data_IF_086952362583
#
_entry.id   IF_086952362583
#
_cell.length_a   1.000
_cell.length_b   1.000
_cell.length_c   1.000
_cell.angle_alpha   90.00
_cell.angle_beta   90.00
_cell.angle_gamma   90.00
#
_symmetry.space_group_name_H-M   'P 1'
#
loop_
_entity.id
_entity.type
_entity.pdbx_description
1 polymer ?
#
# COMPACT_ATOMS: atom_id res chain seq x y z
N UNK A 1 20.07 2.47 -0.78
CA UNK A 1 20.74 3.02 -1.43
C UNK A 1 21.78 4.36 -1.14
N UNK A 2 20.80 5.59 -0.76
CA UNK A 2 21.58 6.78 -0.33
C UNK A 2 22.33 6.58 0.23
N UNK A 3 21.81 5.83 1.43
CA UNK A 3 22.78 5.43 2.42
C UNK A 3 23.83 5.16 2.50
N UNK A 4 24.07 4.65 1.56
CA UNK A 4 25.58 4.50 0.82
C UNK A 4 26.21 4.89 -0.15
N UNK A 5 25.36 5.86 -0.81
CA UNK A 5 26.31 6.58 -1.36
C UNK A 5 26.26 7.97 -0.67
N UNK A 6 25.73 8.55 0.58
CA UNK A 6 25.79 10.19 1.09
C UNK A 6 27.10 9.82 2.10
N UNK A 7 27.80 11.17 1.40
CA UNK A 7 29.18 11.25 2.33
C UNK A 7 29.14 11.81 3.59
N UNK A 8 30.05 10.50 4.61
CA UNK A 8 30.23 10.71 5.83
C UNK A 8 30.36 12.19 6.40
N UNK A 9 29.86 12.64 7.72
CA UNK A 9 30.18 13.98 8.15
C UNK A 9 31.95 14.29 8.25
N UNK A 10 32.39 15.58 7.98
CA UNK A 10 33.79 15.57 7.93
C UNK A 10 34.40 15.23 9.77
N UNK A 11 33.71 15.53 10.57
CA UNK A 11 34.03 15.28 12.10
C UNK A 11 32.82 14.74 13.02
N UNK A 12 33.16 14.54 13.92
CA UNK A 12 32.41 13.88 15.18
C UNK A 12 30.92 14.62 15.38
N UNK A 13 31.21 15.94 15.53
CA UNK A 13 29.56 16.48 15.69
C UNK A 13 29.15 16.93 14.44
N UNK A 14 29.47 17.10 13.18
CA UNK A 14 28.67 17.52 12.27
C UNK A 14 28.10 16.10 11.41
N UNK A 15 26.57 15.84 11.53
CA UNK A 15 25.54 15.10 11.42
C UNK A 15 25.78 15.85 9.57
N UNK A 16 26.49 15.10 9.07
CA UNK A 16 26.70 15.27 7.69
C UNK A 16 25.37 14.40 7.22
N UNK A 17 24.78 15.03 5.87
CA UNK A 17 23.50 14.58 5.09
C UNK A 17 23.18 12.79 5.22
N UNK A 18 24.05 12.22 5.11
CA UNK A 18 23.85 10.50 5.89
C UNK A 18 23.37 10.53 7.24
N UNK A 19 23.66 11.45 8.39
CA UNK A 19 23.88 11.61 9.79
C UNK A 19 22.21 11.90 10.10
N UNK A 20 22.15 12.72 8.67
CA UNK A 20 20.55 13.31 9.00
C UNK A 20 19.42 12.62 8.75
N UNK A 21 19.63 11.91 7.69
CA UNK A 21 18.86 10.73 7.36
C UNK A 21 18.60 9.47 8.41
N UNK A 22 19.93 9.07 8.71
CA UNK A 22 20.34 8.13 10.23
C UNK A 22 19.15 8.42 11.11
N UNK A 23 19.17 9.84 11.77
CA UNK A 23 18.13 10.79 12.58
C UNK A 23 17.32 10.29 12.36
N UNK A 24 16.79 11.06 11.09
CA UNK A 24 14.75 10.96 10.76
C UNK A 24 14.59 9.32 10.35
N UNK A 25 15.40 8.64 9.73
CA UNK A 25 15.09 6.88 10.60
C UNK A 25 14.68 6.51 11.42
N UNK A 26 15.43 7.20 12.30
CA UNK A 26 15.36 6.43 13.84
C UNK A 26 14.65 7.72 14.66
N UNK A 27 13.76 7.93 14.30
CA UNK A 27 12.94 9.12 14.91
C UNK A 27 11.61 7.82 15.05
N UNK A 28 10.86 8.58 16.26
CA UNK A 28 10.02 8.09 16.78
C UNK A 28 8.69 7.91 15.94
N UNK A 29 8.08 9.08 15.05
CA UNK A 29 7.47 8.79 14.04
C UNK A 29 7.80 7.27 12.90
N UNK A 30 9.28 7.71 12.43
CA UNK A 30 8.93 6.46 11.33
C UNK A 30 9.27 5.22 12.28
N UNK A 31 9.60 5.38 13.74
CA UNK A 31 9.37 3.71 14.19
C UNK A 31 7.83 3.42 14.50
N UNK A 32 7.00 4.49 14.29
CA UNK A 32 5.64 4.09 14.22
C UNK A 32 5.05 3.79 12.77
N UNK A 33 5.27 4.58 11.73
CA UNK A 33 5.01 4.25 9.86
C UNK A 33 5.77 3.04 9.57
N UNK A 34 6.78 2.77 10.41
CA UNK A 34 7.35 1.52 10.01
C UNK A 34 7.29 0.20 10.82
N UNK A 35 6.12 0.31 11.83
CA UNK A 35 6.35 -0.57 12.61
C UNK A 35 4.81 -1.69 11.40
N UNK A 36 5.12 -3.19 11.27
CA UNK A 36 4.58 -4.23 10.42
C UNK A 36 3.22 -4.23 10.42
N UNK A 37 2.75 -4.08 11.98
CA UNK A 37 0.75 -3.93 12.03
C UNK A 37 0.27 -2.80 11.32
N UNK A 38 0.97 -1.47 11.60
CA UNK A 38 0.74 -0.16 11.06
C UNK A 38 0.74 -0.22 9.49
N UNK A 39 1.75 -0.63 9.10
CA UNK A 39 2.15 -0.72 7.46
C UNK A 39 1.28 -1.42 6.75
N UNK A 40 0.43 -2.46 7.49
CA UNK A 40 -0.38 -3.35 7.00
C UNK A 40 -1.50 -3.01 7.27
N UNK A 41 -2.11 -2.09 8.70
CA UNK A 41 -3.41 -1.59 8.35
C UNK A 41 -3.56 -0.21 7.74
N UNK A 42 -2.49 0.58 7.06
CA UNK A 42 -2.10 1.21 6.27
C UNK A 42 -2.43 0.57 5.06
N UNK A 43 -2.47 0.04 4.46
CA UNK A 43 -2.25 -0.91 3.20
C UNK A 43 -3.67 -1.30 3.08
N UNK A 44 -3.60 -2.58 3.69
CA UNK A 44 -5.38 -3.20 3.69
C UNK A 44 -6.47 -2.13 3.86
N UNK A 45 -6.45 -1.91 5.63
CA UNK A 45 -7.29 -0.56 5.84
C UNK A 45 -7.99 0.34 5.31
N UNK A 46 -6.62 0.97 4.31
CA UNK A 46 -7.39 1.95 3.72
C UNK A 46 -8.48 1.65 2.40
N UNK A 47 -7.87 0.13 1.97
CA UNK A 47 -8.87 0.29 0.67
C UNK A 47 -10.37 0.32 1.53
N UNK A 48 -11.11 -0.40 2.50
CA UNK A 48 -11.68 -0.53 3.28
C UNK A 48 -12.33 1.02 3.90
N UNK A 49 -11.65 1.69 4.09
CA UNK A 49 -11.92 3.21 4.25
C UNK A 49 -12.35 3.70 3.23
N UNK A 50 -12.03 3.97 2.50
CA UNK A 50 -11.98 4.30 0.63
C UNK A 50 -13.34 3.99 0.11
N UNK A 51 -13.15 2.63 0.25
CA UNK A 51 -14.47 1.91 -0.71
C UNK A 51 -15.43 1.77 -0.23
N UNK A 52 -16.26 1.19 1.34
CA UNK A 52 -16.76 1.81 2.03
C UNK A 52 -17.34 2.49 2.87
N UNK A 53 -16.98 3.57 2.54
CA UNK A 53 -17.29 4.88 2.77
C UNK A 53 -17.75 6.22 1.97
N UNK A 54 -18.28 7.30 1.64
CA UNK A 54 -17.97 8.38 0.07
C UNK A 54 -17.27 8.35 -0.15
N UNK A 55 -15.75 8.37 0.89
CA UNK A 55 -14.71 9.00 0.09
C UNK A 55 -14.04 8.48 -1.57
N UNK A 56 -14.78 7.35 -1.55
CA UNK A 56 -14.33 7.21 -2.97
C UNK A 56 -14.80 7.73 -3.86
N UNK A 57 -16.08 8.15 -3.98
CA UNK A 57 -16.84 8.95 -4.99
C UNK A 57 -16.18 10.27 -4.72
N UNK A 58 -16.13 10.92 -3.54
CA UNK A 58 -15.59 12.46 -2.92
C UNK A 58 -14.54 12.70 -4.08
N UNK A 59 -13.54 11.84 -3.77
CA UNK A 59 -12.28 11.90 -4.53
C UNK A 59 -12.22 11.91 -5.75
N UNK A 60 -13.19 11.11 -6.37
CA UNK A 60 -13.33 10.78 -7.92
C UNK A 60 -14.01 11.59 -8.64
N UNK A 61 -14.25 12.38 -7.96
CA UNK A 61 -15.56 13.38 -8.47
C UNK A 61 -14.08 15.03 -8.93
N UNK A 62 -13.45 15.13 -8.29
CA UNK A 62 -12.25 16.00 -8.40
C UNK A 62 -10.86 15.68 -8.38
N UNK A 63 -9.93 16.52 -10.09
CA UNK A 63 -8.54 15.75 -10.33
C UNK A 63 -8.06 15.77 -8.75
N UNK A 64 -7.62 16.61 -7.94
CA UNK A 64 -7.15 16.59 -7.17
C UNK A 64 -7.09 15.74 -5.81
N UNK A 65 -8.30 15.31 -5.43
CA UNK A 65 -9.30 14.12 -4.75
C UNK A 65 -8.02 12.82 -5.43
N UNK A 66 -8.57 12.75 -6.90
CA UNK A 66 -8.04 11.33 -7.82
C UNK A 66 -6.30 11.08 -7.36
N UNK A 67 -5.90 12.47 -7.71
CA UNK A 67 -4.45 12.26 -7.17
C UNK A 67 -4.06 12.17 -6.10
N UNK A 68 -4.35 12.61 -4.93
CA UNK A 68 -4.42 12.18 -3.65
C UNK A 68 -4.70 10.64 -3.09
N UNK A 69 -5.75 10.14 -4.02
CA UNK A 69 -5.84 8.65 -3.78
C UNK A 69 -4.73 7.47 -4.42
N UNK A 70 -4.51 8.24 -5.66
CA UNK A 70 -3.19 7.29 -6.28
C UNK A 70 -1.72 7.42 -5.21
N UNK A 71 -1.34 8.55 -5.11
CA UNK A 71 -0.29 9.20 -4.03
C UNK A 71 -0.71 8.25 -2.88
N UNK A 72 -1.46 8.44 -2.39
CA UNK A 72 -1.46 7.36 -0.93
C UNK A 72 -1.71 5.64 -1.24
N UNK A 73 -2.45 5.35 -2.55
CA UNK A 73 -2.29 3.78 -2.83
C UNK A 73 -0.92 3.46 -2.90
N UNK A 74 0.25 4.19 -3.97
CA UNK A 74 1.22 4.40 -3.72
C UNK A 74 2.09 3.90 -2.98
N UNK A 75 1.98 4.90 -2.11
CA UNK A 75 2.95 5.32 -0.60
C UNK A 75 2.46 4.19 0.00
N UNK A 76 0.96 3.77 0.37
CA UNK A 76 0.98 2.61 1.49
C UNK A 76 1.42 1.63 0.59
N UNK A 77 1.68 0.80 -0.34
CA UNK A 77 2.50 0.06 -1.54
C UNK A 77 3.72 0.22 -0.77
N UNK A 78 4.52 1.03 -1.14
CA UNK A 78 6.28 1.60 -1.20
C UNK A 78 6.02 0.84 0.37
N UNK A 79 5.35 1.67 1.30
CA UNK A 79 5.64 1.64 2.62
C UNK A 79 5.98 0.00 3.72
N UNK A 80 4.37 -0.55 2.86
CA UNK A 80 4.48 -1.96 3.40
C UNK A 80 5.71 -2.75 2.58
N UNK A 81 5.45 -2.61 1.58
CA UNK A 81 6.97 -3.34 1.19
C UNK A 81 8.57 -3.18 1.26
N UNK A 82 8.68 -1.72 1.67
CA UNK A 82 10.09 -1.32 2.37
C UNK A 82 10.13 -2.43 3.90
N UNK A 83 9.02 -2.09 4.23
CA UNK A 83 8.84 -3.22 5.78
C UNK A 83 8.88 -4.19 5.48
N UNK A 84 8.26 -4.70 4.67
CA UNK A 84 8.44 -6.29 4.83
C UNK A 84 9.23 -6.95 3.86
N UNK A 85 10.28 -6.30 2.73
CA UNK A 85 10.94 -6.66 1.86
C UNK A 85 11.99 -5.80 1.66
N UNK A 86 12.15 -4.31 2.39
CA UNK A 86 13.10 -3.88 2.45
C UNK A 86 14.51 -3.88 2.87
N UNK A 87 15.62 -3.58 2.07
CA UNK A 87 16.98 -3.97 2.37
C UNK A 87 17.36 -2.78 3.10
N UNK A 88 16.82 -1.90 3.00
CA UNK A 88 17.17 -0.67 4.03
C UNK A 88 17.18 -1.11 5.40
N UNK A 89 17.79 0.19 6.24
CA UNK A 89 17.94 0.04 7.62
C UNK A 89 16.70 0.30 8.23
N UNK A 90 15.65 -0.79 8.62
CA UNK A 90 14.18 -0.36 9.50
C UNK A 90 14.34 -0.48 10.97
N UNK A 91 14.06 0.22 11.79
CA UNK A 91 14.29 0.67 13.05
C UNK A 91 14.03 -0.52 14.24
N UNK A 92 13.12 -1.38 12.99
CA UNK A 92 12.77 -2.86 13.59
C UNK A 92 12.71 -3.80 12.39
N UNK A 93 13.85 -5.02 13.16
CA UNK A 93 14.08 -6.18 12.20
C UNK A 93 12.96 -7.34 12.31
N UNK A 94 12.06 -7.30 11.66
CA UNK A 94 10.79 -8.22 11.48
C UNK A 94 11.31 -9.73 11.27
N UNK A 95 11.15 -10.78 12.11
CA UNK A 95 11.18 -12.04 12.07
C UNK A 95 10.69 -12.22 10.79
N UNK A 96 11.36 -13.10 9.86
CA UNK A 96 11.18 -13.84 8.44
C UNK A 96 9.68 -14.70 8.39
N UNK A 97 9.47 -15.27 9.67
CA UNK A 97 8.16 -16.07 10.02
C UNK A 97 7.29 -14.78 9.68
N UNK A 98 7.35 -13.59 10.65
CA UNK A 98 6.26 -12.72 10.85
C UNK A 98 6.24 -11.89 9.55
N UNK A 99 7.25 -11.76 8.63
CA UNK A 99 7.27 -10.99 7.32
C UNK A 99 6.41 -12.49 6.48
N UNK A 100 6.45 -13.72 6.53
CA UNK A 100 5.14 -14.55 6.02
C UNK A 100 3.80 -14.06 5.92
N UNK A 101 3.52 -14.56 7.06
CA UNK A 101 2.51 -14.61 8.16
C UNK A 101 1.70 -13.32 7.95
N UNK A 102 2.53 -11.96 7.94
CA UNK A 102 2.00 -10.38 7.22
C UNK A 102 2.02 -10.55 5.71
N UNK A 103 2.61 -11.26 4.21
CA UNK A 103 1.94 -11.08 3.21
C UNK A 103 1.02 -12.21 3.20
N UNK A 104 0.75 -13.30 3.89
CA UNK A 104 -0.45 -14.59 3.65
C UNK A 104 -1.42 -13.74 4.28
N UNK A 105 -1.84 -12.88 5.64
CA UNK A 105 -2.62 -11.80 5.85
C UNK A 105 -2.79 -11.03 5.14
N UNK A 106 -1.92 -10.32 4.49
CA UNK A 106 -2.04 -9.13 3.43
C UNK A 106 -3.29 -9.76 2.32
N UNK A 107 -2.94 -11.01 1.81
CA UNK A 107 -3.73 -11.88 0.70
C UNK A 107 -4.89 -12.23 0.90
N UNK A 108 -4.71 -12.62 2.05
CA UNK A 108 -6.50 -13.10 2.61
C UNK A 108 -7.29 -11.67 2.31
N UNK A 109 -6.76 -10.68 3.22
CA UNK A 109 -7.44 -9.31 3.91
C UNK A 109 -8.00 -8.80 2.59
N UNK A 110 -6.99 -8.91 1.52
CA UNK A 110 -7.45 -8.16 -0.08
C UNK A 110 -8.35 -8.86 -0.90
N UNK A 111 -8.16 -10.09 -0.62
CA UNK A 111 -9.17 -11.48 -1.40
C UNK A 111 -10.39 -11.07 -0.87
N UNK A 112 -10.62 -10.77 0.75
CA UNK A 112 -12.22 -10.23 1.28
C UNK A 112 -12.34 -9.18 0.77
N UNK A 113 -11.56 -8.13 0.75
CA UNK A 113 -11.67 -6.66 0.41
C UNK A 113 -12.73 -6.85 -1.53
N UNK A 114 -12.18 -7.60 -2.49
CA UNK A 114 -12.77 -7.80 -3.31
C UNK A 114 -13.51 -8.83 -3.22
N UNK A 115 -13.94 -9.37 -2.70
CA UNK A 115 -15.24 -10.53 -2.50
C UNK A 115 -16.16 -9.55 -2.23
N UNK A 116 -16.37 -8.95 -1.28
CA UNK A 116 -17.16 -7.99 -0.65
C UNK A 116 -17.24 -6.69 -2.00
N UNK A 117 -16.63 -6.18 -2.66
CA UNK A 117 -16.63 -5.75 -4.00
C UNK A 117 -17.73 -6.06 -4.59
N UNK A 118 -17.17 -7.14 -5.29
CA UNK A 118 -18.03 -8.19 -6.31
C UNK A 118 -19.64 -8.60 -5.28
N UNK A 119 -19.85 -8.76 -4.01
CA UNK A 119 -20.87 -8.83 -3.95
C UNK A 119 -21.96 -8.08 -3.45
N UNK A 120 -21.26 -6.38 -3.96
CA UNK A 120 -21.78 -5.51 -3.44
C UNK A 120 -22.70 -5.10 -4.61
N UNK A 121 -24.13 -4.94 -4.27
CA UNK A 121 -25.48 -4.43 -4.76
C UNK A 121 -25.77 -3.16 -5.02
N UNK A 122 -24.58 -2.50 -5.03
CA UNK A 122 -25.02 -1.03 -5.13
C UNK A 122 -23.24 -0.38 -5.44
N UNK A 123 -23.51 0.20 -6.65
CA UNK A 123 -22.21 0.91 -7.09
C UNK A 123 -21.88 2.08 -5.61
N UNK A 124 -20.25 2.05 -6.15
CA UNK A 124 -19.57 2.31 -4.75
C UNK A 124 -18.99 3.60 -5.41
N UNK A 125 -19.20 4.45 -6.46
CA UNK A 125 -18.70 5.66 -7.07
C UNK A 125 -19.45 6.47 -7.02
N UNK A 126 -20.61 6.64 -5.93
CA UNK A 126 -21.42 8.04 -6.06
C UNK A 126 -21.61 8.83 -7.76
N UNK A 127 -22.43 7.39 -8.71
CA UNK A 127 -22.61 7.91 -9.95
C UNK A 127 -21.62 8.70 -10.33
N UNK A 128 -20.47 8.38 -10.20
CA UNK A 128 -19.07 9.29 -10.82
C UNK A 128 -19.36 8.97 -12.40
N UNK A 129 -19.31 7.68 -12.71
CA UNK A 129 -19.61 6.78 -13.71
C UNK A 129 -20.15 6.65 -14.90
N UNK A 130 -21.91 7.12 -14.02
CA UNK A 130 -22.77 7.35 -14.56
C UNK A 130 -22.69 8.81 -15.48
N UNK A 131 -21.54 9.96 -15.08
CA UNK A 131 -21.48 11.31 -15.62
C UNK A 131 -20.86 11.32 -17.01
N UNK A 132 -19.71 9.66 -16.85
CA UNK A 132 -18.92 10.00 -18.27
C UNK A 132 -19.30 9.76 -19.78
N UNK A 133 -21.23 9.71 -19.41
CA UNK A 133 -21.70 9.42 -20.67
C UNK A 133 -20.90 8.23 -21.35
N UNK A 134 -20.76 7.53 -21.07
CA UNK A 134 -20.06 5.98 -22.14
C UNK A 134 -21.38 4.99 -23.00
N UNK A 135 -21.31 5.49 -24.39
CA UNK A 135 -22.17 4.64 -24.99
C UNK A 135 -21.80 3.33 -25.05
N UNK A 136 -20.70 2.20 -24.35
CA UNK A 136 -20.33 1.43 -24.96
C UNK A 136 -20.08 0.50 -23.29
N UNK A 137 -20.75 1.10 -22.50
CA UNK A 137 -20.41 0.79 -21.02
C UNK A 137 -21.38 0.63 -20.22
N UNK A 138 -22.17 0.26 -20.09
CA UNK A 138 -23.93 0.36 -19.82
C UNK A 138 -24.21 -0.39 -18.68
N UNK A 139 -23.65 -0.97 -18.14
CA UNK A 139 -23.33 -1.83 -16.63
C UNK A 139 -22.49 -1.76 -15.90
N UNK A 140 -22.40 -0.76 -15.42
CA UNK A 140 -22.12 -0.36 -13.93
C UNK A 140 -21.39 -1.37 -13.02
N UNK A 141 -22.64 -2.18 -12.48
CA UNK A 141 -22.32 -2.93 -11.56
C UNK A 141 -21.64 -4.28 -11.73
N UNK A 142 -21.82 -4.93 -13.36
CA UNK A 142 -21.12 -5.95 -13.90
C UNK A 142 -19.46 -4.93 -13.84
N UNK A 143 -19.20 -4.37 -14.40
CA UNK A 143 -18.26 -3.53 -14.51
C UNK A 143 -17.24 -3.13 -13.00
N UNK A 144 -18.09 -2.71 -11.80
CA UNK A 144 -17.77 -3.10 -10.48
C UNK A 144 -17.04 -4.25 -10.54
N UNK A 145 -17.80 -5.51 -10.15
CA UNK A 145 -17.58 -6.88 -10.03
C UNK A 145 -16.35 -7.27 -10.68
N UNK A 146 -16.32 -7.01 -12.56
CA UNK A 146 -15.38 -7.31 -12.80
C UNK A 146 -13.94 -6.65 -12.10
N UNK A 147 -13.82 -4.71 -12.27
CA UNK A 147 -12.95 -4.47 -11.52
C UNK A 147 -12.66 -5.01 -10.06
N UNK A 148 -13.26 -5.50 -9.56
CA UNK A 148 -13.13 -5.97 -8.01
C UNK A 148 -12.23 -7.30 -8.29
N UNK A 149 -12.81 -8.07 -9.29
CA UNK A 149 -11.89 -9.21 -9.55
C UNK A 149 -10.65 -8.99 -10.14
N UNK A 150 -10.39 -8.01 -10.87
CA UNK A 150 -9.17 -7.80 -11.73
C UNK A 150 -8.19 -7.26 -10.48
N UNK A 151 -8.53 -6.17 -9.67
CA UNK A 151 -8.14 -5.68 -8.56
C UNK A 151 -7.77 -6.74 -8.03
N UNK A 152 -8.27 -7.79 -7.63
CA UNK A 152 -7.54 -8.83 -7.07
C UNK A 152 -6.68 -9.71 -7.21
N UNK A 153 -6.51 -10.03 -8.79
CA UNK A 153 -5.88 -10.85 -9.42
C UNK A 153 -4.32 -10.21 -10.15
N UNK A 154 -3.96 -8.97 -9.83
CA UNK A 154 -3.16 -8.09 -9.84
C UNK A 154 -2.33 -7.81 -8.81
N UNK A 155 -3.36 -7.72 -7.77
CA UNK A 155 -2.95 -7.49 -6.19
C UNK A 155 -2.18 -8.23 -5.33
N UNK A 156 -2.22 -9.62 -5.95
CA UNK A 156 -1.42 -10.82 -5.68
C UNK A 156 -0.03 -11.12 -6.34
N UNK A 157 0.00 -10.57 -7.59
CA UNK A 157 1.47 -10.93 -7.91
C UNK A 157 2.14 -10.45 -7.33
N UNK A 158 2.31 -8.84 -6.36
CA UNK A 158 3.49 -8.29 -5.85
C UNK A 158 3.22 -9.35 -4.82
N UNK A 159 2.44 -9.46 -4.06
CA UNK A 159 2.73 -10.23 -2.93
C UNK A 159 3.23 -12.09 -2.87
N UNK A 160 2.65 -12.65 -4.44
CA UNK A 160 3.80 -13.87 -4.32
C UNK A 160 4.80 -13.77 -4.74
N UNK A 161 5.61 -12.67 -5.41
CA UNK A 161 6.84 -12.25 -5.65
C UNK A 161 7.50 -11.88 -5.11
N UNK A 162 6.81 -11.04 -3.41
CA UNK A 162 7.49 -10.79 -2.35
C UNK A 162 7.45 -11.98 -1.47
N UNK A 163 6.62 -12.48 -1.16
CA UNK A 163 6.68 -14.01 -0.46
C UNK A 163 7.69 -15.18 -1.02
N UNK A 164 7.58 -15.05 -1.91
CA UNK A 164 8.75 -16.04 -2.47
C UNK A 164 10.36 -15.23 -2.70
N UNK A 165 10.52 -13.90 -2.54
CA UNK A 165 11.93 -13.36 -2.47
C UNK A 165 11.29 -13.66 -0.65
N UNK A 166 10.91 -13.71 0.81
CA UNK A 166 11.07 -13.91 1.49
C UNK A 166 11.67 -15.08 2.20
N UNK A 167 10.86 -16.07 1.20
CA UNK A 167 10.89 -17.95 1.77
C UNK A 167 12.46 -17.94 1.13
N UNK A 168 12.82 -17.58 -0.17
CA UNK A 168 14.29 -18.40 -0.51
C UNK A 168 15.21 -17.30 0.24
N UNK A 169 15.37 -16.45 0.65
CA UNK A 169 16.11 -15.41 1.24
C UNK A 169 16.65 -16.24 2.94
N UNK A 170 16.00 -17.16 3.21
CA UNK A 170 15.90 -17.70 4.01
C UNK A 170 17.98 -18.65 4.24
N UNK A 171 18.77 -18.45 3.47
CA UNK A 171 19.64 -18.76 3.59
C UNK A 171 20.71 -17.81 4.33
#
# INVERSE_FOLDING_TARGET
LALRTLPIGRDKDERGIRGLLLSFLHSKPTALWTHPIVALAIFDGSLFALYFTPLFGELMSSHFGHMVMDLHFIGAGLLFFHVIVGIDPNPRRVHHLVRVVMLLAAMSIHAFFSIALMSANTLIDDGYYALLERPWATDLLSDQKVGAAIGWAMGEIPIVVALTKVVIARR
#
